data_IF_334365858992
#
_entry.id   IF_334365858992
#
_cell.length_a   1.000
_cell.length_b   1.000
_cell.length_c   1.000
_cell.angle_alpha   90.00
_cell.angle_beta   90.00
_cell.angle_gamma   90.00
#
_symmetry.space_group_name_H-M   'P 1'
#
loop_
_entity.id
_entity.type
_entity.pdbx_description
1 polymer ?
#
# COMPACT_ATOMS: atom_id res chain seq x y z
N UNK A 1 -10.33 -16.69 3.95
CA UNK A 1 -9.71 -14.92 3.94
C UNK A 1 -10.90 -14.18 3.45
N UNK A 2 -11.43 -13.17 4.34
CA UNK A 2 -12.21 -11.63 3.77
C UNK A 2 -11.14 -11.23 2.82
N UNK A 3 -11.93 -10.29 1.92
CA UNK A 3 -11.44 -9.43 0.84
C UNK A 3 -10.74 -8.55 1.31
N UNK A 4 -10.46 -8.16 2.11
CA UNK A 4 -9.44 -7.23 3.02
C UNK A 4 -8.46 -7.71 3.37
N UNK A 5 -8.50 -9.10 3.72
CA UNK A 5 -7.01 -9.38 4.01
C UNK A 5 -6.47 -10.15 2.69
N UNK A 6 -7.23 -10.61 1.76
CA UNK A 6 -6.98 -10.72 0.74
C UNK A 6 -6.02 -9.70 -0.23
N UNK A 7 -6.62 -8.17 -0.19
CA UNK A 7 -5.96 -6.98 -0.82
C UNK A 7 -4.89 -6.57 -0.02
N UNK A 8 -4.83 -6.74 1.46
CA UNK A 8 -3.32 -6.71 1.64
C UNK A 8 -2.82 -7.39 1.51
N UNK A 9 -2.60 -8.67 1.05
CA UNK A 9 -1.73 -9.66 0.79
C UNK A 9 -1.17 -9.51 -0.37
N UNK A 10 -1.81 -9.11 -1.27
CA UNK A 10 -1.62 -8.54 -2.72
C UNK A 10 -0.94 -7.53 -2.78
N UNK A 11 -1.24 -6.38 -1.60
CA UNK A 11 -0.38 -5.39 -1.31
C UNK A 11 0.80 -5.56 -0.75
N UNK A 12 1.28 -6.54 -0.23
CA UNK A 12 2.68 -7.27 0.70
C UNK A 12 3.64 -7.77 -0.20
N UNK A 13 3.41 -7.85 -1.54
CA UNK A 13 4.09 -8.52 -2.52
C UNK A 13 4.49 -7.11 -3.17
N UNK A 14 4.34 -5.66 -3.02
CA UNK A 14 4.98 -4.74 -3.90
C UNK A 14 6.01 -4.08 -3.24
N UNK A 15 7.12 -3.97 -3.73
CA UNK A 15 8.21 -3.44 -2.42
C UNK A 15 8.75 -2.06 -3.27
N UNK A 16 9.40 -0.95 -2.63
CA UNK A 16 9.84 0.19 -3.05
C UNK A 16 10.84 -0.27 -3.56
N UNK A 17 11.04 0.53 -4.84
CA UNK A 17 12.56 0.32 -5.39
C UNK A 17 13.29 0.75 -4.88
N UNK A 18 13.12 1.51 -3.85
CA UNK A 18 14.79 2.13 -3.00
C UNK A 18 14.87 1.62 -1.62
N UNK A 19 14.05 0.59 -0.89
CA UNK A 19 13.36 0.06 0.01
C UNK A 19 13.26 -1.20 0.27
N UNK A 20 14.00 -1.97 0.37
CA UNK A 20 14.10 -3.99 0.32
C UNK A 20 12.65 -4.24 1.59
N UNK A 21 11.77 -3.08 1.44
CA UNK A 21 10.76 -3.72 2.75
C UNK A 21 9.35 -3.47 1.77
N UNK A 22 8.22 -4.67 1.80
CA UNK A 22 7.29 -4.06 1.08
C UNK A 22 6.33 -2.71 1.67
N UNK A 23 5.66 -2.38 1.05
CA UNK A 23 5.12 -1.03 1.23
C UNK A 23 4.03 -0.88 2.14
N UNK A 24 3.44 -2.27 2.30
CA UNK A 24 2.43 -2.46 3.62
C UNK A 24 3.62 -2.07 4.99
N UNK A 25 4.28 -2.72 5.13
CA UNK A 25 5.26 -2.96 6.08
C UNK A 25 5.91 -1.55 6.42
N UNK A 26 6.16 -0.66 5.48
CA UNK A 26 6.73 0.54 5.75
C UNK A 26 5.74 1.23 6.21
N UNK A 27 4.57 1.29 5.79
CA UNK A 27 3.08 2.46 6.57
C UNK A 27 2.54 3.14 5.54
N UNK A 28 2.96 2.73 4.43
CA UNK A 28 2.78 3.64 3.27
C UNK A 28 0.61 3.76 3.55
N UNK A 29 0.77 2.37 3.48
CA UNK A 29 -0.74 2.07 3.54
C UNK A 29 -1.63 2.73 4.96
N UNK A 30 -2.52 3.61 4.44
CA UNK A 30 -2.66 4.22 5.79
C UNK A 30 -4.34 3.66 5.67
N UNK A 31 -5.23 3.26 5.04
CA UNK A 31 -6.54 2.55 5.13
C UNK A 31 -6.61 1.90 3.77
N UNK A 32 -7.33 0.53 4.19
CA UNK A 32 -7.81 -0.98 3.18
C UNK A 32 -9.63 -0.88 3.81
N UNK A 33 -9.99 -0.27 2.82
CA UNK A 33 -12.16 -0.51 2.98
C UNK A 33 -12.53 -1.54 1.99
N UNK A 34 -12.98 -2.03 1.96
CA UNK A 34 -13.97 -3.20 0.89
C UNK A 34 -15.34 -2.58 0.96
N UNK A 35 -16.27 -2.05 -0.22
CA UNK A 35 -17.42 -1.50 -0.54
C UNK A 35 -18.37 -1.96 -1.39
N UNK A 36 -19.18 -2.76 -1.13
CA UNK A 36 -20.26 -3.22 -1.82
C UNK A 36 -19.63 -4.65 -2.10
N UNK A 37 -18.52 -5.30 -1.32
CA UNK A 37 -18.01 -6.45 -1.83
C UNK A 37 -17.50 -6.65 -2.98
N UNK A 38 -17.05 -5.65 -3.56
CA UNK A 38 -16.84 -5.45 -4.98
C UNK A 38 -15.60 -4.52 -5.58
N UNK A 39 -15.48 -3.56 -4.53
CA UNK A 39 -15.02 -2.54 -4.46
C UNK A 39 -13.78 -2.21 -3.51
N UNK A 40 -12.29 -2.11 -3.80
CA UNK A 40 -11.79 -2.01 -2.88
C UNK A 40 -10.80 -0.74 -2.48
N UNK A 41 -11.62 0.31 -1.51
CA UNK A 41 -10.97 1.59 -1.40
C UNK A 41 -9.77 1.48 -0.55
N UNK A 42 -8.53 1.71 -0.89
CA UNK A 42 -7.21 2.20 -0.16
C UNK A 42 -6.39 3.39 -0.17
N UNK A 43 -6.23 4.07 1.01
CA UNK A 43 -5.96 5.15 0.76
C UNK A 43 -4.12 4.82 1.56
N UNK A 44 -3.30 5.62 0.85
CA UNK A 44 -1.82 5.56 1.13
C UNK A 44 -1.10 6.89 0.77
N UNK A 45 0.12 6.82 0.92
CA UNK A 45 0.86 7.81 0.70
C UNK A 45 2.40 6.95 -0.08
N UNK A 46 3.37 7.71 -0.30
CA UNK A 46 4.54 7.88 -0.52
C UNK A 46 5.65 8.42 0.55
N UNK A 47 6.68 8.22 0.25
CA UNK A 47 8.06 8.01 1.37
C UNK A 47 8.16 10.08 0.65
N UNK A 48 8.33 10.42 -0.37
CA UNK A 48 8.82 11.96 -0.71
C UNK A 48 7.08 11.72 -1.43
N UNK A 49 7.10 13.21 -1.22
CA UNK A 49 6.31 13.67 -2.60
C UNK A 49 6.35 13.87 -3.85
N UNK A 50 8.06 14.38 -3.79
CA UNK A 50 9.18 14.33 -4.90
C UNK A 50 9.46 12.90 -5.58
N UNK A 51 8.99 11.84 -4.98
CA UNK A 51 9.69 10.83 -5.63
C UNK A 51 9.18 10.10 -6.92
N UNK A 52 10.07 9.74 -7.63
CA UNK A 52 10.18 9.50 -9.12
C UNK A 52 8.89 8.07 -9.09
N UNK A 53 8.87 7.49 -8.14
CA UNK A 53 8.08 6.09 -8.57
C UNK A 53 6.52 6.96 -7.70
N UNK A 54 6.25 8.23 -8.06
CA UNK A 54 5.15 8.54 -7.18
C UNK A 54 4.04 8.17 -8.81
N UNK A 55 4.09 7.87 -9.78
CA UNK A 55 2.69 7.61 -10.69
C UNK A 55 3.03 6.45 -11.00
N UNK A 56 3.98 5.59 -10.63
CA UNK A 56 3.93 3.93 -11.06
C UNK A 56 3.62 3.43 -10.02
N UNK A 57 4.37 3.56 -8.45
CA UNK A 57 3.99 2.50 -7.42
C UNK A 57 2.38 2.58 -7.08
N UNK A 58 1.61 3.82 -7.07
CA UNK A 58 0.28 3.70 -7.01
C UNK A 58 -0.70 3.14 -7.84
N UNK A 59 -0.09 3.29 -9.04
CA UNK A 59 -0.52 2.02 -10.71
C UNK A 59 -0.50 0.52 -9.87
N UNK A 60 0.65 0.47 -9.44
CA UNK A 60 0.95 -1.29 -9.16
C UNK A 60 -0.06 -1.35 -8.28
N UNK A 61 -0.06 -1.18 -7.40
CA UNK A 61 -1.28 -0.82 -6.23
C UNK A 61 -2.33 -1.17 -6.84
N UNK A 62 -2.72 -0.29 -7.57
CA UNK A 62 -4.51 -0.95 -8.36
C UNK A 62 -4.42 -2.14 -9.04
N UNK A 63 -3.10 -2.23 -9.80
CA UNK A 63 -3.39 -3.34 -10.41
C UNK A 63 -3.17 -4.80 -9.85
N UNK A 64 -2.38 -4.43 -8.61
CA UNK A 64 -2.30 -6.08 -7.44
C UNK A 64 -3.44 -6.32 -6.77
N UNK A 65 -4.31 -4.81 -6.76
CA UNK A 65 -5.71 -4.96 -5.57
C UNK A 65 -6.39 -5.66 -7.13
N UNK A 66 -6.45 -5.49 -7.98
CA UNK A 66 -7.53 -5.60 -9.27
C UNK A 66 -7.48 -7.48 -9.36
N UNK A 67 -6.50 -7.98 -9.01
CA UNK A 67 -6.03 -9.40 -9.32
C UNK A 67 -6.74 -9.98 -7.98
N UNK A 68 -7.28 -9.59 -6.97
CA UNK A 68 -8.19 -10.00 -6.11
C UNK A 68 -9.35 -10.16 -6.72
N UNK A 69 -9.75 -11.91 -6.44
CA UNK A 69 -11.23 -12.48 -7.00
C UNK A 69 -12.32 -11.98 -6.32
N UNK A 70 -12.83 -11.03 -6.88
CA UNK A 70 -14.49 -10.47 -6.37
C UNK A 70 -14.13 -9.17 -6.31
N UNK A 71 -13.03 -8.23 -6.65
CA UNK A 71 -12.83 -7.10 -6.73
C UNK A 71 -13.08 -6.38 -8.25
N UNK A 72 -14.09 -5.88 -8.54
CA UNK A 72 -14.32 -5.00 -9.88
C UNK A 72 -13.75 -3.77 -10.30
N UNK A 73 -13.74 -3.25 -8.88
CA UNK A 73 -13.47 -1.43 -9.09
C UNK A 73 -12.03 -1.42 -7.62
N UNK A 74 -11.45 -0.83 -7.74
CA UNK A 74 -10.23 -0.40 -7.00
C UNK A 74 -9.96 1.54 -7.24
N UNK A 75 -10.67 2.25 -5.97
CA UNK A 75 -10.66 3.03 -5.49
C UNK A 75 -9.35 3.57 -5.06
N UNK A 76 -8.06 4.08 -5.56
CA UNK A 76 -7.13 4.55 -4.82
C UNK A 76 -7.16 5.69 -4.88
N UNK A 77 -6.71 6.87 -2.92
CA UNK A 77 -6.38 7.91 -3.08
C UNK A 77 -4.84 8.18 -2.46
N UNK A 78 -4.06 8.82 -2.93
CA UNK A 78 -3.02 9.27 -2.74
C UNK A 78 -3.22 10.78 -2.29
N UNK A 79 -2.68 10.32 -0.96
CA UNK A 79 -2.96 11.52 0.32
C UNK A 79 -1.13 12.03 0.58
N UNK A 80 -1.03 12.60 0.71
CA UNK A 80 0.60 13.42 1.67
C UNK A 80 0.75 13.84 3.10
N UNK A 81 -0.44 13.89 3.73
CA UNK A 81 -1.18 14.59 4.51
C UNK A 81 -1.74 12.67 5.64
N UNK A 82 -1.54 12.44 6.82
CA UNK A 82 -0.12 12.63 7.58
C UNK A 82 1.29 12.32 6.54
N UNK A 83 2.32 13.43 7.12
CA UNK A 83 3.38 12.74 6.13
C UNK A 83 4.58 11.62 6.75
N UNK A 84 4.66 10.98 6.12
CA UNK A 84 5.04 9.40 5.86
C UNK A 84 6.75 10.09 7.09
N UNK A 85 6.55 9.22 8.00
CA UNK A 85 7.98 8.80 8.43
C UNK A 85 8.49 7.74 9.01
N UNK A 86 9.50 7.48 9.46
CA UNK A 86 10.05 5.98 9.72
C UNK A 86 9.29 5.51 11.18
N UNK A 87 8.70 6.35 11.83
CA UNK A 87 8.13 5.39 13.25
C UNK A 87 6.84 4.90 12.87
N UNK A 88 6.11 5.01 11.22
CA UNK A 88 4.77 4.72 10.82
C UNK A 88 5.45 3.28 10.22
N UNK A 89 6.86 2.74 9.78
CA UNK A 89 7.16 1.50 9.89
C UNK A 89 6.32 0.38 10.73
N UNK A 90 6.10 -0.54 10.58
CA UNK A 90 6.04 -2.27 11.58
C UNK A 90 7.45 -2.14 12.14
N UNK A 91 7.54 -2.68 13.12
CA UNK A 91 8.72 -3.13 13.87
C UNK A 91 9.36 -4.67 12.82
N UNK A 92 8.80 -5.25 12.38
CA UNK A 92 9.34 -6.16 11.49
C UNK A 92 10.71 -5.21 10.06
N UNK A 93 9.58 -4.47 9.67
CA UNK A 93 10.86 -3.35 8.34
C UNK A 93 11.53 -2.72 8.94
N UNK A 94 11.40 -2.20 10.26
CA UNK A 94 12.36 -1.85 11.14
C UNK A 94 13.45 -2.90 11.57
N UNK A 95 13.02 -4.01 11.46
CA UNK A 95 14.28 -4.73 12.16
C UNK A 95 15.72 -5.32 10.82
N UNK A 96 14.40 -5.25 10.06
CA UNK A 96 15.07 -5.78 8.31
C UNK A 96 16.52 -4.53 7.95
N UNK A 97 16.12 -3.14 8.00
CA UNK A 97 16.48 -2.04 8.07
C UNK A 97 17.21 -1.62 8.85
N UNK A 98 17.38 -2.43 9.92
CA UNK A 98 18.74 -2.22 11.08
C UNK A 98 18.27 -0.69 11.40
N UNK A 99 17.06 0.32 12.17
CA UNK A 99 16.69 0.96 12.36
C UNK A 99 16.04 0.44 14.00
#
# INVERSE_FOLDING_TARGET
MDLKEQIIAEIRKIYDPEIPVNIYELGLIYDVKVENNDTAKVIMTLTSPNCPVAESLPQEVKDSVMQVQGIEKVDLDLVFEPPWNKDMMSEAAKLELNL
#
